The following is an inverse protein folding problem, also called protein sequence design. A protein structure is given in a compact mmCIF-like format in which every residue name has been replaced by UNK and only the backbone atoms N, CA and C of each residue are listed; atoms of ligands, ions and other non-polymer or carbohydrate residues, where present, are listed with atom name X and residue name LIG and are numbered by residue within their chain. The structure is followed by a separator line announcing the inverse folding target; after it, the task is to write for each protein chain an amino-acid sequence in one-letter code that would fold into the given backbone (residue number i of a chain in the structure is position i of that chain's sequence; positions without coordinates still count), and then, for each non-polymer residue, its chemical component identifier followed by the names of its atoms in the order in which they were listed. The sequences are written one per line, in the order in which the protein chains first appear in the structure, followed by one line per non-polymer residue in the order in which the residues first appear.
data_IF_535388872547
#
_entry.id   IF_535388872547
#
_cell.length_a   1.000
_cell.length_b   1.000
_cell.length_c   1.000
_cell.angle_alpha   90.00
_cell.angle_beta   90.00
_cell.angle_gamma   90.00
#
_symmetry.space_group_name_H-M   'P 1'
#
loop_
_entity.id
_entity.type
_entity.pdbx_description
1 polymer ?
#
# COMPACT_ATOMS: atom_id res chain seq x y z
N UNK A 1 -14.85 -12.76 2.32
CA UNK A 1 -15.21 -11.58 2.89
C UNK A 1 -14.53 -10.33 2.15
N UNK A 2 -15.00 -8.68 2.01
CA UNK A 2 -14.17 -8.03 1.81
C UNK A 2 -13.84 -6.87 2.44
N UNK A 3 -11.48 -7.40 2.38
CA UNK A 3 -11.25 -6.68 2.98
C UNK A 3 -11.11 -5.13 3.17
N UNK A 4 -12.05 -4.35 3.79
CA UNK A 4 -12.12 -2.96 3.41
C UNK A 4 -10.35 -2.33 3.67
N UNK A 5 -10.10 -1.19 3.23
CA UNK A 5 -8.73 -0.67 3.03
C UNK A 5 -8.94 0.49 3.78
N UNK A 6 -8.14 0.76 4.71
CA UNK A 6 -8.49 1.97 5.86
C UNK A 6 -8.05 3.07 4.98
N UNK A 7 -8.58 4.29 5.10
CA UNK A 7 -8.33 5.75 4.11
C UNK A 7 -7.28 6.07 4.71
N UNK A 8 -6.63 6.01 5.77
CA UNK A 8 -5.07 6.19 6.01
C UNK A 8 -3.75 5.39 5.63
N UNK A 9 -4.37 3.80 5.50
CA UNK A 9 -3.35 2.49 5.33
C UNK A 9 -2.51 3.04 4.04
N UNK A 10 -2.49 3.98 3.45
CA UNK A 10 -2.29 4.41 1.63
C UNK A 10 -1.87 5.34 1.56
N UNK A 11 -0.88 6.19 1.63
CA UNK A 11 -0.80 7.57 1.16
C UNK A 11 0.01 7.90 0.10
N UNK A 12 -0.32 8.64 -0.86
CA UNK A 12 -0.06 9.15 -2.14
C UNK A 12 0.95 10.35 -2.00
N UNK A 13 2.15 10.15 -2.19
CA UNK A 13 2.72 11.87 -2.14
C UNK A 13 3.80 12.00 -3.27
N UNK A 14 4.59 12.70 -3.47
CA UNK A 14 6.08 12.96 -4.29
C UNK A 14 7.46 13.20 -3.78
N UNK A 15 8.05 12.71 -3.94
CA UNK A 15 9.12 12.33 -3.73
C UNK A 15 10.09 13.24 -4.56
N UNK A 16 11.43 13.58 -3.92
CA UNK A 16 12.07 14.79 -4.01
C UNK A 16 12.41 14.74 -5.50
N UNK A 17 12.38 14.11 -6.07
CA UNK A 17 12.95 13.25 -7.42
C UNK A 17 11.63 13.43 -8.35
N UNK A 18 10.65 13.50 -8.12
CA UNK A 18 9.89 14.07 -8.62
C UNK A 18 8.59 12.74 -8.83
N UNK A 19 9.00 11.73 -8.37
CA UNK A 19 8.65 10.36 -8.29
C UNK A 19 7.24 10.22 -7.69
N UNK A 20 6.43 9.54 -8.21
CA UNK A 20 4.96 9.42 -6.43
C UNK A 20 5.88 7.95 -5.66
N UNK A 21 5.25 8.66 -4.91
CA UNK A 21 5.44 7.88 -3.44
C UNK A 21 4.39 7.24 -2.96
N UNK A 22 4.27 5.92 -2.78
CA UNK A 22 2.98 5.44 -1.96
C UNK A 22 3.93 4.88 -0.54
N UNK A 23 3.35 5.13 0.19
CA UNK A 23 3.75 4.81 1.29
C UNK A 23 2.37 3.80 1.83
N UNK A 24 2.67 2.65 2.31
CA UNK A 24 1.70 1.64 3.06
C UNK A 24 2.09 1.24 4.72
N UNK A 25 0.86 1.02 5.63
CA UNK A 25 0.94 0.72 6.46
C UNK A 25 0.39 -0.36 6.81
N UNK A 26 0.55 -1.62 7.12
CA UNK A 26 -0.48 -2.65 7.42
C UNK A 26 0.20 -3.02 8.91
N UNK A 27 -0.35 -3.79 9.80
CA UNK A 27 -0.35 -4.11 11.09
C UNK A 27 1.11 -4.62 11.73
N UNK A 28 2.14 -3.73 11.87
CA UNK A 28 4.12 -3.87 12.41
C UNK A 28 4.56 -3.87 10.78
N UNK A 29 3.92 -3.56 9.80
CA UNK A 29 4.98 -3.57 8.32
C UNK A 29 4.55 -2.19 7.47
N UNK A 30 5.51 -1.47 7.75
CA UNK A 30 5.64 -0.23 6.82
C UNK A 30 6.33 -0.73 5.07
N UNK A 31 5.76 -0.65 3.96
CA UNK A 31 6.40 -0.52 3.16
C UNK A 31 6.24 0.89 2.04
N UNK A 32 6.87 1.17 1.15
CA UNK A 32 7.28 2.60 0.21
C UNK A 32 7.01 1.72 -1.14
N UNK A 33 6.53 2.45 -1.98
CA UNK A 33 6.70 2.20 -3.25
C UNK A 33 6.66 3.18 -4.20
N UNK A 34 8.52 3.23 -5.24
CA UNK A 34 7.96 4.83 -5.98
C UNK A 34 7.59 4.27 -7.33
N UNK A 35 6.56 5.17 -7.71
CA UNK A 35 6.67 4.91 -9.17
C UNK A 35 6.60 6.18 -10.37
N UNK A 36 6.66 5.68 -11.19
CA UNK A 36 7.36 6.78 -12.84
C UNK A 36 5.62 7.45 -12.87
N UNK A 37 5.60 8.96 -12.32
CA UNK A 37 4.50 9.71 -12.58
C UNK A 37 4.51 9.63 -14.19
N UNK A 38 4.93 9.11 -15.15
CA UNK A 38 4.52 9.24 -16.80
C UNK A 38 4.00 7.91 -16.33
N UNK A 39 3.73 6.80 -16.13
CA UNK A 39 3.49 5.71 -16.40
C UNK A 39 2.17 5.37 -15.55
N UNK A 40 2.08 5.76 -14.03
CA UNK A 40 0.51 6.02 -13.56
C UNK A 40 0.37 7.31 -12.66
N UNK A 41 -0.81 7.50 -12.79
CA UNK A 41 -1.99 8.70 -12.04
C UNK A 41 -1.30 8.02 -10.33
N UNK A 42 -1.92 9.24 -10.01
CA UNK A 42 -2.23 9.36 -8.01
C UNK A 42 -2.93 7.83 -7.68
N UNK A 43 -4.20 8.31 -8.77
CA UNK A 43 -5.39 7.33 -8.52
C UNK A 43 -5.06 5.61 -8.30
N UNK A 44 -4.45 5.63 -9.65
CA UNK A 44 -3.99 4.43 -9.83
C UNK A 44 -2.47 4.11 -8.84
N UNK A 45 -1.86 4.61 -8.52
CA UNK A 45 -0.82 4.47 -6.97
C UNK A 45 -1.44 3.99 -6.02
N UNK A 46 -2.59 5.14 -5.65
CA UNK A 46 -3.41 4.17 -4.43
C UNK A 46 -4.32 3.21 -4.59
N UNK A 47 -4.72 2.78 -6.06
CA UNK A 47 -4.94 1.19 -6.08
C UNK A 47 -3.83 0.19 -5.55
N UNK A 48 -2.75 0.78 -6.50
CA UNK A 48 -1.52 -0.02 -6.35
C UNK A 48 -1.17 -0.40 -4.87
N UNK A 49 -1.24 0.10 -4.04
CA UNK A 49 -1.07 0.51 -2.33
C UNK A 49 -2.21 -0.36 -2.27
N UNK A 50 -3.02 -0.15 -2.18
CA UNK A 50 -4.69 -0.65 -1.42
C UNK A 50 -4.80 -2.38 -1.83
N UNK A 51 -4.23 -3.03 -2.98
CA UNK A 51 -4.08 -3.78 -3.26
C UNK A 51 -3.00 -4.60 -2.41
N UNK A 52 -1.58 -3.98 -2.09
CA UNK A 52 -0.29 -4.74 -1.43
C UNK A 52 -1.07 -4.54 -0.01
N UNK A 53 -1.63 -3.53 0.22
CA UNK A 53 -1.92 -3.56 1.83
C UNK A 53 -2.31 -4.99 1.98
N UNK A 54 -3.75 -5.02 1.32
CA UNK A 54 -4.41 -6.19 1.74
C UNK A 54 -4.06 -7.40 1.79
N UNK A 55 -3.10 -7.61 0.75
CA UNK A 55 -2.06 -8.90 0.49
C UNK A 55 -1.26 -9.11 1.72
N UNK A 56 -0.47 -7.82 2.55
CA UNK A 56 -0.21 -8.08 3.62
C UNK A 56 -1.11 -8.76 5.24
N UNK A 57 -1.81 -7.66 4.88
CA UNK A 57 -2.66 -7.52 6.24
C UNK A 57 -3.18 -9.69 6.24
N UNK A 58 -3.96 -9.87 4.86
CA UNK A 58 -3.95 -11.35 4.82
C UNK A 58 -3.42 -12.60 5.07
N UNK A 59 -1.81 -12.29 4.71
CA UNK A 59 -0.51 -12.79 5.34
C UNK A 59 -0.53 -13.22 6.35
N UNK A 60 -0.08 -11.72 7.14
CA UNK A 60 -0.21 -11.63 8.99
C UNK A 60 -1.08 -12.21 9.50
N UNK A 61 -2.51 -12.32 8.73
CA UNK A 61 -3.40 -13.04 9.46
C UNK A 61 -3.30 -14.71 9.60
N UNK A 62 -3.31 -15.24 8.15
CA UNK A 62 -2.68 -16.07 8.00
C UNK A 62 -1.43 -17.00 8.72
N UNK A 63 -0.92 -16.76 9.40
CA UNK A 63 0.47 -16.60 10.02
C UNK A 63 0.25 -16.81 11.66
N UNK A 64 -0.82 -15.64 12.15
CA UNK A 64 -1.40 -15.32 13.42
C UNK A 64 -2.41 -17.01 13.57
N UNK A 65 -3.09 -17.31 12.63
CA UNK A 65 -3.50 -18.90 13.11
C UNK A 65 -3.08 -19.97 13.02
N UNK A 66 -2.06 -20.19 12.81
CA UNK A 66 -0.76 -20.79 12.70
C UNK A 66 -0.57 -21.66 14.59
N UNK A 67 -0.38 -20.10 14.96
CA UNK A 67 -0.15 -19.86 16.53
C UNK A 67 -0.56 -20.24 17.51
#
# INVERSE_FOLDING_TARGET
MKIEVPADAVQVGHGENGRLAVLLEAEGIEGALMLDPQEFSEDEARELGAMLWRVCERWLAARRSLK
#
